data_IF_859082264358
#
_entry.id   IF_859082264358
#
_cell.length_a   1.000
_cell.length_b   1.000
_cell.length_c   1.000
_cell.angle_alpha   90.00
_cell.angle_beta   90.00
_cell.angle_gamma   90.00
#
_symmetry.space_group_name_H-M   'P 1'
#
loop_
_entity.id
_entity.type
_entity.pdbx_description
1 polymer ?
#
# COMPACT_ATOMS: atom_id res chain seq x y z
N UNK A 1 2.54 -4.72 13.59
CA UNK A 1 4.24 -5.87 12.95
C UNK A 1 3.34 -6.85 11.67
N UNK A 2 4.20 -7.07 11.10
CA UNK A 2 4.02 -8.42 9.99
C UNK A 2 5.52 -8.95 9.67
N UNK A 3 5.48 -10.02 10.15
CA UNK A 3 6.83 -10.73 10.12
C UNK A 3 6.66 -12.56 9.21
N UNK A 4 7.25 -12.39 8.07
CA UNK A 4 7.52 -13.51 7.53
C UNK A 4 8.83 -14.21 7.22
N UNK A 5 8.82 -16.02 7.55
CA UNK A 5 10.23 -16.11 7.81
C UNK A 5 10.06 -17.70 6.40
N UNK A 6 10.89 -17.38 5.53
CA UNK A 6 10.86 -19.03 4.89
C UNK A 6 10.06 -18.29 3.53
N UNK A 7 9.55 -17.75 3.00
CA UNK A 7 7.90 -17.48 2.75
C UNK A 7 9.17 -17.81 1.20
N UNK A 8 8.02 -18.98 0.65
CA UNK A 8 8.07 -18.79 -0.97
C UNK A 8 6.71 -19.15 -1.51
N UNK A 9 6.75 -18.56 -2.70
CA UNK A 9 5.04 -18.61 -3.60
C UNK A 9 5.41 -18.67 -5.09
N UNK A 10 4.32 -19.78 -5.55
CA UNK A 10 4.45 -20.18 -6.86
C UNK A 10 3.65 -20.30 -7.29
N UNK A 11 3.32 -20.23 -8.61
CA UNK A 11 2.24 -20.53 -9.49
C UNK A 11 2.53 -21.85 -10.26
N UNK A 12 2.67 -21.82 -11.39
CA UNK A 12 3.16 -22.76 -13.06
C UNK A 12 4.72 -22.53 -12.46
N UNK A 13 4.88 -21.29 -11.78
CA UNK A 13 7.04 -21.07 -11.65
C UNK A 13 7.01 -20.60 -10.42
N UNK A 14 8.10 -20.70 -9.92
CA UNK A 14 8.29 -19.77 -8.60
C UNK A 14 7.96 -18.59 -8.52
N UNK A 15 7.88 -17.28 -8.00
CA UNK A 15 7.38 -16.35 -7.84
C UNK A 15 8.44 -15.63 -6.86
N UNK A 16 8.22 -16.49 -5.71
CA UNK A 16 9.25 -15.68 -4.24
C UNK A 16 9.92 -16.73 -3.92
N UNK A 17 10.88 -17.04 -3.48
CA UNK A 17 11.66 -17.90 -3.37
C UNK A 17 12.97 -17.43 -2.01
N UNK A 18 12.14 -18.31 -0.59
CA UNK A 18 12.72 -17.99 0.34
C UNK A 18 13.24 -17.03 1.08
N UNK A 19 11.64 -16.14 1.01
CA UNK A 19 12.40 -14.58 1.44
C UNK A 19 11.71 -14.17 3.39
N UNK A 20 13.05 -14.03 3.82
CA UNK A 20 12.51 -13.59 5.20
C UNK A 20 12.20 -11.96 5.25
N UNK A 21 11.17 -10.82 5.91
CA UNK A 21 11.66 -10.07 6.26
C UNK A 21 10.32 -9.62 7.65
N UNK A 22 10.68 -8.47 7.74
CA UNK A 22 10.03 -7.87 9.12
C UNK A 22 9.19 -6.53 8.87
N UNK A 23 8.18 -5.63 9.69
CA UNK A 23 7.93 -4.75 9.20
C UNK A 23 7.15 -4.42 10.37
N UNK A 24 7.42 -3.54 10.98
CA UNK A 24 7.21 -2.39 11.64
C UNK A 24 6.06 -1.61 12.02
N UNK A 25 5.67 -0.90 13.35
CA UNK A 25 3.96 -0.21 12.93
C UNK A 25 4.54 1.08 12.91
N UNK A 26 3.43 1.86 13.09
CA UNK A 26 3.51 3.56 12.57
C UNK A 26 4.42 3.69 11.59
N UNK A 27 4.77 2.98 10.59
CA UNK A 27 5.97 3.08 8.92
C UNK A 27 5.21 3.37 7.71
N UNK A 28 5.51 3.64 7.17
CA UNK A 28 5.18 3.23 5.06
C UNK A 28 6.17 2.59 5.02
N UNK A 29 6.20 1.47 4.48
CA UNK A 29 7.06 0.52 4.20
C UNK A 29 6.78 0.09 2.51
N UNK A 30 7.85 -0.06 1.57
CA UNK A 30 7.62 0.01 0.40
C UNK A 30 8.48 -1.26 -0.18
N UNK A 31 7.30 -1.53 -0.91
CA UNK A 31 7.72 -3.12 -1.64
C UNK A 31 8.20 -2.77 -3.22
N UNK A 32 9.38 -2.95 -3.34
CA UNK A 32 9.76 -2.18 -4.70
C UNK A 32 11.00 -3.34 -4.98
N UNK A 33 10.57 -2.96 -6.93
CA UNK A 33 11.33 -4.23 -7.46
C UNK A 33 10.62 -3.92 -8.77
N UNK A 34 11.43 -4.41 -9.98
CA UNK A 34 10.82 -4.26 -10.92
C UNK A 34 9.41 -4.80 -11.68
N UNK A 35 8.83 -4.60 -12.78
CA UNK A 35 7.62 -5.18 -12.81
C UNK A 35 7.18 -6.85 -12.76
N UNK A 36 6.79 -7.39 -12.18
CA UNK A 36 6.59 -8.63 -12.39
C UNK A 36 7.12 -9.19 -11.10
N UNK A 37 8.12 -8.94 -10.52
CA UNK A 37 8.98 -9.47 -9.56
C UNK A 37 8.48 -9.63 -8.17
N UNK A 38 7.25 -10.04 -8.03
CA UNK A 38 5.62 -10.82 -6.99
C UNK A 38 5.48 -9.73 -6.25
N UNK A 39 5.69 -8.35 -6.27
CA UNK A 39 5.20 -7.49 -5.19
C UNK A 39 3.91 -7.88 -4.88
N UNK A 40 2.64 -7.69 -6.00
CA UNK A 40 1.21 -8.39 -5.13
C UNK A 40 1.43 -9.18 -5.43
N UNK A 41 1.89 -10.44 -5.58
CA UNK A 41 2.14 -11.34 -4.85
C UNK A 41 2.06 -11.80 -3.40
N UNK A 42 3.10 -11.17 -3.14
CA UNK A 42 3.84 -11.34 -1.62
C UNK A 42 2.64 -10.26 -0.51
N UNK A 43 1.86 -9.58 -1.61
CA UNK A 43 0.46 -8.84 -0.71
C UNK A 43 -0.91 -9.53 -0.93
N UNK A 44 -1.10 -10.43 -1.55
CA UNK A 44 -2.11 -11.44 -2.03
C UNK A 44 -1.78 -12.62 -0.48
N UNK A 45 -0.25 -12.80 -0.61
CA UNK A 45 0.23 -14.25 0.51
C UNK A 45 -0.42 -13.33 2.14
N UNK A 46 0.15 -12.00 2.00
CA UNK A 46 -0.22 -11.33 3.71
C UNK A 46 -1.40 -11.55 3.92
N UNK A 47 -2.31 -11.33 2.85
CA UNK A 47 -3.68 -11.07 2.84
C UNK A 47 -4.81 -11.90 3.16
N UNK A 48 -3.65 -13.59 2.81
CA UNK A 48 -4.35 -14.93 3.26
C UNK A 48 -4.92 -14.93 1.68
N UNK A 49 -4.97 -14.51 0.43
CA UNK A 49 -5.56 -14.85 -0.78
C UNK A 49 -4.40 -15.30 -1.30
N UNK A 50 -3.76 -15.50 -1.45
CA UNK A 50 -2.23 -16.82 -2.36
C UNK A 50 -2.13 -17.76 -0.94
N UNK A 51 -2.07 -18.77 -1.15
CA UNK A 51 -1.16 -20.06 -0.83
C UNK A 51 0.37 -19.80 -0.50
N UNK A 52 1.23 -19.99 0.24
CA UNK A 52 2.34 -19.68 0.40
C UNK A 52 2.94 -21.06 1.01
N UNK A 53 4.39 -21.12 0.94
CA UNK A 53 4.81 -21.90 1.74
C UNK A 53 6.17 -21.10 3.08
N UNK A 54 6.34 -21.39 3.71
CA UNK A 54 7.00 -20.83 4.89
C UNK A 54 5.96 -20.57 6.21
N UNK A 55 6.60 -19.44 7.10
CA UNK A 55 5.60 -18.66 7.56
C UNK A 55 5.09 -17.10 7.97
N UNK A 56 3.40 -16.68 7.79
CA UNK A 56 3.53 -15.14 7.56
C UNK A 56 2.39 -15.12 9.38
N UNK A 57 3.02 -14.55 10.23
CA UNK A 57 2.63 -13.66 11.48
C UNK A 57 2.24 -12.28 10.83
N UNK A 58 0.84 -11.99 11.07
CA UNK A 58 0.41 -10.34 11.39
C UNK A 58 0.10 -9.87 12.74
N UNK A 59 0.00 -9.07 13.31
CA UNK A 59 -0.38 -8.36 14.86
C UNK A 59 -1.42 -7.78 14.24
N UNK A 60 -2.76 -8.70 14.37
CA UNK A 60 -4.23 -7.75 14.42
C UNK A 60 -4.51 -7.65 12.63
N UNK A 61 -5.79 -7.15 12.64
CA UNK A 61 -6.26 -7.18 11.22
C UNK A 61 -5.84 -6.48 10.01
N UNK A 62 -5.61 -7.26 9.24
CA UNK A 62 -5.03 -6.70 7.84
C UNK A 62 -6.18 -6.36 6.71
N UNK A 63 -6.41 -5.27 6.09
CA UNK A 63 -6.76 -4.75 5.03
C UNK A 63 -5.96 -5.02 4.10
N UNK A 64 -6.59 -5.15 2.89
CA UNK A 64 -6.01 -4.87 1.37
C UNK A 64 -6.95 -4.27 0.77
N UNK A 65 -5.93 -3.14 -0.14
CA UNK A 65 -6.42 -2.60 -1.34
C UNK A 65 -5.73 -3.05 -2.95
N UNK A 66 -6.35 -3.55 -3.55
CA UNK A 66 -5.74 -4.09 -4.53
C UNK A 66 -5.85 -3.32 -5.51
N UNK A 67 -5.08 -3.26 -6.30
CA UNK A 67 -4.40 -2.37 -8.05
C UNK A 67 -6.19 -2.26 -8.54
N UNK A 68 -7.15 -3.37 -8.82
CA UNK A 68 -8.16 -3.14 -10.00
C UNK A 68 -9.05 -2.53 -9.04
N UNK A 69 -9.06 -1.51 -8.90
CA UNK A 69 -10.61 -0.73 -8.40
C UNK A 69 -11.57 -0.74 -9.49
N UNK A 70 -12.76 -1.13 -8.65
CA UNK A 70 -13.63 -0.70 -9.70
C UNK A 70 -14.80 -0.14 -9.02
N UNK A 71 -14.89 1.46 -10.26
CA UNK A 71 -14.99 2.59 -10.42
C UNK A 71 -16.47 2.47 -10.58
N UNK A 72 -16.77 1.63 -12.03
CA UNK A 72 -17.99 1.53 -12.30
C UNK A 72 -19.44 0.60 -11.81
N UNK A 73 -18.82 0.53 -10.33
CA UNK A 73 -20.11 -0.46 -9.82
C UNK A 73 -20.97 1.10 -9.29
N UNK A 74 -22.87 0.82 -8.88
CA UNK A 74 -23.39 1.96 -8.67
C UNK A 74 -23.59 2.24 -7.67
N UNK A 75 -22.88 2.17 -6.55
CA UNK A 75 -22.46 2.56 -5.20
C UNK A 75 -22.43 4.33 -4.95
N UNK A 76 -23.01 4.65 -4.00
CA UNK A 76 -22.89 6.10 -2.99
C UNK A 76 -21.22 5.50 -2.17
N UNK A 77 -20.74 6.87 -2.18
CA UNK A 77 -19.20 7.22 -1.81
C UNK A 77 -19.75 6.02 -0.03
N UNK A 78 -20.63 6.61 0.31
CA UNK A 78 -21.05 5.92 1.89
C UNK A 78 -21.16 4.94 1.80
N UNK A 79 -22.09 3.73 0.71
CA UNK A 79 -21.90 2.24 0.69
C UNK A 79 -20.80 1.92 0.24
N UNK A 80 -20.10 2.39 -0.26
CA UNK A 80 -18.85 2.00 -0.90
C UNK A 80 -17.76 1.74 0.33
N UNK A 81 -17.65 3.02 1.37
CA UNK A 81 -17.34 2.84 2.55
C UNK A 81 -17.59 1.36 3.56
N UNK A 82 -18.65 1.31 3.36
CA UNK A 82 -19.52 0.21 4.57
C UNK A 82 -18.99 -0.76 3.94
N UNK A 83 -18.90 -1.35 2.36
CA UNK A 83 -18.48 -2.47 1.91
C UNK A 83 -17.05 -3.03 2.40
N UNK A 84 -16.64 -1.99 3.18
CA UNK A 84 -15.45 -2.78 3.47
C UNK A 84 -15.80 -3.46 5.40
N UNK A 85 -16.80 -3.00 5.69
CA UNK A 85 -17.46 -4.02 6.75
C UNK A 85 -17.71 -5.26 6.74
N UNK A 86 -17.68 -5.38 5.19
CA UNK A 86 -18.73 -6.77 4.55
C UNK A 86 -18.02 -8.17 5.87
N UNK A 87 -17.21 -8.85 5.49
CA UNK A 87 -16.57 -9.65 6.36
C UNK A 87 -17.23 -10.14 7.76
N UNK A 88 -17.57 -8.73 8.01
CA UNK A 88 -18.23 -9.03 9.62
C UNK A 88 -19.63 -8.08 9.94
N UNK A 89 -20.43 -8.21 8.74
CA UNK A 89 -21.49 -7.71 8.62
C UNK A 89 -22.40 -8.68 8.66
N UNK A 90 -23.42 -8.86 10.06
CA UNK A 90 -24.14 -9.28 10.69
C UNK A 90 -25.47 -9.37 8.98
N UNK A 91 -27.01 -9.65 8.73
CA UNK A 91 -27.78 -9.54 8.27
C UNK A 91 -28.09 -8.19 7.88
N UNK A 92 -27.61 -7.39 8.75
CA UNK A 92 -28.30 -5.61 8.87
C UNK A 92 -26.81 -4.95 9.18
N UNK A 93 -26.69 -3.80 8.67
CA UNK A 93 -25.77 -2.37 8.71
C UNK A 93 -26.64 -1.84 10.07
N UNK A 94 -25.67 -2.35 11.48
CA UNK A 94 -25.63 -1.93 12.59
C UNK A 94 -25.88 0.04 12.52
N UNK A 95 -26.19 0.84 13.90
CA UNK A 95 -25.88 1.84 13.58
C UNK A 95 -24.42 2.09 14.19
N UNK A 96 -23.63 1.09 14.50
CA UNK A 96 -22.54 1.78 14.70
C UNK A 96 -21.86 1.34 13.13
N UNK A 97 -22.05 0.42 12.64
CA UNK A 97 -21.12 0.72 11.18
C UNK A 97 -21.30 1.81 10.55
N UNK A 98 -22.55 2.42 10.66
CA UNK A 98 -22.77 3.88 9.86
C UNK A 98 -22.54 4.61 10.64
N UNK A 99 -21.79 4.78 11.95
CA UNK A 99 -21.18 5.71 12.79
C UNK A 99 -19.65 5.66 12.15
N UNK A 100 -18.69 4.83 12.03
CA UNK A 100 -17.30 4.24 12.00
C UNK A 100 -17.26 4.71 10.22
N UNK A 101 -18.29 4.63 9.24
CA UNK A 101 -18.44 5.31 7.98
C UNK A 101 -18.39 6.58 7.70
N UNK A 102 -19.04 7.25 8.54
CA UNK A 102 -19.16 8.22 9.07
C UNK A 102 -18.10 9.28 9.44
N UNK A 103 -17.57 8.32 10.69
CA UNK A 103 -15.71 9.04 11.13
C UNK A 103 -14.78 9.11 9.72
N UNK A 104 -14.57 7.53 8.71
CA UNK A 104 -14.04 8.12 8.01
C UNK A 104 -14.25 9.06 6.54
N UNK A 105 -15.09 9.38 6.37
CA UNK A 105 -15.75 10.55 5.42
C UNK A 105 -15.05 11.46 5.88
N UNK A 106 -15.24 12.03 7.28
CA UNK A 106 -14.96 13.01 8.31
C UNK A 106 -12.58 13.27 8.15
N UNK A 107 -12.17 11.93 8.62
CA UNK A 107 -11.10 11.46 8.44
C UNK A 107 -10.43 12.07 7.22
N UNK A 108 -10.71 11.59 5.86
CA UNK A 108 -10.51 11.64 4.36
C UNK A 108 -10.77 13.07 3.72
N UNK A 109 -12.03 13.88 4.62
CA UNK A 109 -12.42 14.96 3.61
C UNK A 109 -13.02 14.47 2.81
N UNK A 110 -14.04 14.06 2.65
CA UNK A 110 -14.77 13.34 1.41
C UNK A 110 -16.36 13.32 1.90
N UNK A 111 -16.87 14.05 2.90
CA UNK A 111 -18.34 14.07 3.72
C UNK A 111 -19.02 14.95 2.34
N UNK A 112 -18.75 15.62 2.05
CA UNK A 112 -19.49 16.27 0.66
C UNK A 112 -19.72 15.87 -0.65
N UNK A 113 -19.29 14.54 -0.58
CA UNK A 113 -19.41 13.45 -1.53
C UNK A 113 -19.94 12.09 -1.14
N UNK A 114 -20.58 12.12 0.15
CA UNK A 114 -21.61 10.84 0.87
C UNK A 114 -22.37 10.10 0.11
N UNK A 115 -23.36 10.92 -0.63
CA UNK A 115 -24.43 10.08 -1.67
C UNK A 115 -24.52 10.74 -3.17
N UNK A 116 -22.60 11.01 -3.21
CA UNK A 116 -22.60 11.31 -4.82
C UNK A 116 -22.37 9.52 -5.15
N UNK A 117 -22.47 9.16 -6.28
CA UNK A 117 -21.84 7.71 -7.06
C UNK A 117 -20.30 7.96 -7.45
N UNK A 118 -19.94 6.81 -7.11
CA UNK A 118 -18.42 6.45 -7.02
C UNK A 118 -17.70 7.12 -8.16
N UNK A 119 -18.83 6.33 -9.86
CA UNK A 119 -18.82 6.99 -10.82
C UNK A 119 -18.96 8.30 -11.45
N UNK A 120 -18.99 9.35 -10.40
CA UNK A 120 -18.79 10.87 -10.82
C UNK A 120 -17.93 11.06 -10.13
N UNK A 121 -16.84 10.56 -9.42
CA UNK A 121 -16.11 11.11 -8.74
C UNK A 121 -14.76 10.90 -9.70
N UNK A 122 -13.69 12.28 -9.31
CA UNK A 122 -12.56 11.85 -9.71
C UNK A 122 -11.85 11.04 -9.51
N UNK A 123 -10.29 10.31 -10.30
CA UNK A 123 -9.78 9.51 -9.77
C UNK A 123 -9.16 9.34 -8.34
N UNK A 124 -8.51 10.63 -8.08
CA UNK A 124 -7.93 10.93 -6.77
C UNK A 124 -9.47 10.72 -5.67
N UNK A 125 -10.27 11.16 -6.08
CA UNK A 125 -11.48 11.34 -5.02
C UNK A 125 -11.99 9.49 -4.52
N UNK A 126 -12.05 9.36 -5.52
CA UNK A 126 -12.32 7.66 -6.35
C UNK A 126 -11.13 6.98 -5.03
N UNK A 127 -9.98 7.27 -5.12
CA UNK A 127 -8.46 6.41 -4.17
C UNK A 127 -8.86 6.48 -2.81
N UNK A 128 -9.40 8.08 -2.46
CA UNK A 128 -9.71 8.42 -1.01
C UNK A 128 -10.83 7.32 -0.33
N UNK A 129 -12.23 7.25 -1.38
CA UNK A 129 -13.28 6.21 -1.24
C UNK A 129 -12.93 4.89 -0.49
N UNK A 130 -11.62 4.63 -1.59
CA UNK A 130 -11.23 2.82 -1.69
C UNK A 130 -10.06 2.71 -0.64
N UNK A 131 -9.33 3.68 -0.07
CA UNK A 131 -8.60 3.81 0.92
C UNK A 131 -9.87 3.40 2.28
N UNK A 132 -10.95 4.98 2.30
CA UNK A 132 -11.68 4.98 3.62
C UNK A 132 -12.63 3.53 3.53
N UNK A 133 -12.46 2.50 2.23
CA UNK A 133 -13.28 1.51 2.72
C UNK A 133 -12.53 0.40 2.99
N UNK A 134 -11.15 0.14 2.99
CA UNK A 134 -9.58 -0.32 3.69
C UNK A 134 -9.70 0.26 4.98
N UNK A 135 -9.91 1.38 5.48
CA UNK A 135 -9.89 1.85 7.06
C UNK A 135 -10.97 1.35 7.75
N UNK A 136 -12.41 1.57 7.18
CA UNK A 136 -13.78 1.28 8.23
C UNK A 136 -13.65 0.50 8.94
N UNK A 137 -12.90 -1.02 8.76
CA UNK A 137 -12.76 -2.32 9.38
C UNK A 137 -12.02 -1.50 10.30
N UNK A 138 -11.36 -0.52 10.97
CA UNK A 138 -10.37 -0.73 11.68
C UNK A 138 -9.07 -1.64 11.54
N UNK A 139 -8.24 -1.81 10.31
CA UNK A 139 -7.13 -2.43 10.18
C UNK A 139 -6.35 -2.10 11.35
N UNK A 140 -5.11 -2.49 11.91
CA UNK A 140 -3.88 -2.27 12.08
C UNK A 140 -2.70 -2.68 11.35
N UNK A 141 -2.61 -3.05 10.44
CA UNK A 141 -2.41 -3.52 8.56
C UNK A 141 -3.29 -3.04 7.35
N UNK A 142 -2.83 -2.24 7.01
CA UNK A 142 -3.22 -1.37 5.30
C UNK A 142 -1.95 -2.36 4.23
N UNK A 143 -2.43 -2.80 3.43
CA UNK A 143 -1.68 -2.95 1.98
C UNK A 143 -2.38 -2.30 1.28
N UNK A 144 -1.22 -1.90 0.45
CA UNK A 144 -1.72 -1.30 -0.95
C UNK A 144 -0.73 -1.77 -1.91
N UNK A 145 -1.65 -1.99 -2.64
CA UNK A 145 -1.16 -2.30 -4.67
C UNK A 145 -1.06 -1.47 -5.59
N UNK A 146 0.00 -0.84 -5.71
CA UNK A 146 -0.25 0.43 -7.14
C UNK A 146 -1.04 1.64 -6.23
N UNK A 147 -1.58 1.95 -5.13
CA UNK A 147 -2.61 2.66 -4.44
C UNK A 147 -2.55 3.81 -5.82
N UNK A 148 -1.30 4.30 -6.50
CA UNK A 148 -1.63 5.63 -7.40
C UNK A 148 -1.23 5.34 -8.41
N UNK A 149 -0.89 4.52 -9.14
CA UNK A 149 -0.52 3.88 -10.70
C UNK A 149 -1.45 4.57 -11.91
N UNK A 150 -3.06 5.16 -11.55
CA UNK A 150 -3.63 5.61 -12.37
C UNK A 150 -3.96 7.28 -12.04
N UNK A 151 -3.40 7.85 -11.07
CA UNK A 151 -3.57 8.73 -10.86
C UNK A 151 -2.17 10.03 -11.77
N UNK A 152 -2.94 11.24 -11.96
CA UNK A 152 -2.03 12.33 -11.77
C UNK A 152 -0.94 12.84 -11.22
N UNK A 153 0.05 13.39 -11.41
CA UNK A 153 1.25 13.55 -10.71
C UNK A 153 0.72 14.58 -9.11
N UNK A 154 -0.03 15.07 -9.65
CA UNK A 154 -0.86 15.74 -8.30
C UNK A 154 -1.51 15.17 -7.14
N UNK A 155 -2.07 14.06 -7.38
CA UNK A 155 -3.22 13.34 -7.12
C UNK A 155 -2.25 12.52 -6.59
N UNK A 156 -1.19 12.00 -7.12
CA UNK A 156 -0.24 10.80 -6.61
C UNK A 156 0.30 10.86 -5.36
N UNK A 157 0.74 12.60 -5.09
CA UNK A 157 1.82 13.21 -3.71
C UNK A 157 0.27 13.10 -2.87
N UNK A 158 -0.93 13.98 -3.61
CA UNK A 158 -2.01 14.27 -2.28
C UNK A 158 -2.11 12.85 -2.20
N UNK A 159 -2.08 11.80 -2.47
CA UNK A 159 -2.95 10.47 -2.03
C UNK A 159 -1.53 9.79 -1.12
N UNK A 160 -0.52 9.95 -1.14
CA UNK A 160 0.70 9.53 -0.67
C UNK A 160 0.89 10.06 0.49
N UNK A 161 0.45 11.51 0.80
CA UNK A 161 0.57 12.58 1.67
C UNK A 161 -0.61 11.86 3.09
N UNK A 162 -1.96 11.75 2.57
CA UNK A 162 -2.82 10.70 3.02
C UNK A 162 -2.22 9.71 3.74
N UNK A 163 -1.75 8.78 3.15
CA UNK A 163 -1.44 7.66 3.59
C UNK A 163 -0.43 7.74 4.54
N UNK A 164 0.24 8.75 4.33
CA UNK A 164 1.17 8.75 5.49
C UNK A 164 0.95 9.39 6.67
N UNK A 165 -0.12 10.44 6.63
CA UNK A 165 -0.51 11.12 7.67
C UNK A 165 -0.90 10.04 8.81
N UNK A 166 -2.34 8.99 7.59
CA UNK A 166 -3.18 7.89 8.46
C UNK A 166 -2.20 7.15 9.46
N UNK A 167 -1.00 6.10 8.21
CA UNK A 167 -0.21 5.46 9.31
C UNK A 167 0.61 6.04 10.34
N UNK A 168 0.91 7.06 10.35
CA UNK A 168 1.29 7.56 12.05
C UNK A 168 0.35 7.83 12.97
N UNK A 169 -0.55 8.33 12.19
CA UNK A 169 -1.79 9.22 13.16
C UNK A 169 -2.78 7.92 13.72
N UNK A 170 -2.97 6.74 12.87
CA UNK A 170 -3.70 5.67 13.69
C UNK A 170 -2.57 4.05 13.94
N UNK A 171 -1.00 4.55 13.99
CA UNK A 171 0.05 3.67 14.17
C UNK A 171 -0.44 2.77 13.28
N UNK A 172 -0.31 2.95 11.90
CA UNK A 172 -0.67 1.76 11.36
C UNK A 172 0.67 0.69 10.79
N UNK A 173 0.54 -0.63 10.28
CA UNK A 173 1.68 -1.31 9.55
C UNK A 173 1.17 -0.85 8.14
N UNK A 174 2.00 -0.24 7.74
CA UNK A 174 1.61 0.03 5.86
C UNK A 174 2.79 -0.39 5.40
N UNK A 175 1.81 -1.53 4.11
CA UNK A 175 3.10 -1.83 3.10
C UNK A 175 2.27 -1.43 1.89
N UNK A 176 3.06 -0.64 0.92
CA UNK A 176 2.56 -0.25 -0.39
C UNK A 176 3.74 -1.04 -1.55
N UNK A 177 3.20 -1.31 -2.64
CA UNK A 177 3.51 -1.63 -3.49
C UNK A 177 3.72 -0.33 -4.72
N UNK A 178 4.79 -0.42 -4.53
CA UNK A 178 5.08 1.07 -6.00
C UNK A 178 6.46 1.25 -6.74
N UNK A 179 6.09 1.74 -7.71
CA UNK A 179 7.29 1.76 -8.63
C UNK A 179 8.14 3.06 -9.10
N UNK A 180 7.37 4.34 -8.70
CA UNK A 180 7.76 5.63 -8.92
C UNK A 180 8.58 5.83 -8.11
N UNK A 181 10.15 6.40 -8.32
CA UNK A 181 11.19 6.29 -7.20
C UNK A 181 10.99 7.78 -6.59
N UNK A 182 10.63 8.78 -7.18
CA UNK A 182 10.01 10.45 -6.30
C UNK A 182 9.31 10.27 -5.49
N UNK A 183 8.38 9.22 -5.71
CA UNK A 183 7.40 8.65 -4.47
C UNK A 183 7.78 7.82 -3.46
N UNK A 184 9.03 7.34 -3.71
CA UNK A 184 9.46 6.37 -2.94
C UNK A 184 10.49 7.03 -1.60
N UNK A 185 10.98 7.61 -2.62
CA UNK A 185 12.03 8.62 -1.89
C UNK A 185 11.64 9.61 -1.23
N UNK A 186 10.07 10.40 -1.47
CA UNK A 186 9.90 11.54 -0.25
C UNK A 186 9.00 10.80 0.68
N UNK A 187 7.98 9.73 0.66
CA UNK A 187 7.24 9.11 1.67
C UNK A 187 7.81 7.63 2.24
N UNK A 188 8.47 7.06 1.54
CA UNK A 188 9.36 5.91 2.51
C UNK A 188 9.72 6.08 3.65
N UNK A 189 9.81 5.33 4.69
CA UNK A 189 10.56 4.71 5.95
C UNK A 189 11.56 3.90 5.62
N UNK A 190 11.16 3.08 4.77
CA UNK A 190 11.65 1.29 4.50
C UNK A 190 11.48 0.73 3.48
N UNK A 191 12.18 -0.12 2.87
CA UNK A 191 11.83 -0.57 1.49
C UNK A 191 12.23 -1.87 1.93
N UNK A 192 11.82 -3.05 1.13
CA UNK A 192 11.75 -4.13 0.91
C UNK A 192 12.01 -4.47 -1.11
N UNK A 193 13.11 -4.37 -1.14
CA UNK A 193 13.55 -4.39 -2.42
C UNK A 193 13.71 -5.83 -3.08
N UNK A 194 12.76 -6.58 -4.15
CA UNK A 194 12.56 -7.78 -4.50
C UNK A 194 13.33 -7.50 -6.02
N UNK A 195 14.37 -8.63 -6.23
CA UNK A 195 14.84 -9.21 -7.89
C UNK A 195 15.06 -10.44 -7.74
N UNK A 196 14.70 -11.02 -8.54
CA UNK A 196 15.16 -12.25 -8.84
C UNK A 196 14.63 -13.28 -7.86
N UNK A 197 13.15 -13.14 -7.84
CA UNK A 197 12.55 -13.65 -6.70
C UNK A 197 12.99 -13.66 -4.98
N UNK A 198 13.92 -12.83 -5.02
CA UNK A 198 14.85 -12.57 -3.69
C UNK A 198 14.61 -11.58 -3.04
N UNK A 199 14.33 -11.18 -1.90
CA UNK A 199 14.74 -9.70 -1.27
C UNK A 199 16.48 -9.30 -1.85
N UNK A 200 16.82 -8.33 -2.44
CA UNK A 200 17.86 -7.77 -2.74
C UNK A 200 18.75 -6.83 -1.95
N UNK A 201 17.69 -6.37 -1.05
CA UNK A 201 18.00 -5.04 0.22
C UNK A 201 16.25 -5.20 0.93
N UNK A 202 17.02 -4.99 2.19
CA UNK A 202 15.69 -4.19 3.44
C UNK A 202 16.65 -3.71 4.22
N UNK A 203 15.70 -2.21 4.94
CA UNK A 203 15.88 -1.55 5.31
C UNK A 203 15.38 0.08 5.38
N UNK A 204 16.02 0.96 5.78
CA UNK A 204 15.94 2.08 5.66
C UNK A 204 16.04 3.02 4.41
N UNK A 205 14.93 3.93 3.86
CA UNK A 205 14.83 4.18 2.16
C UNK A 205 16.18 4.80 1.90
N UNK A 206 16.94 5.09 2.89
CA UNK A 206 18.17 6.36 2.50
C UNK A 206 19.52 5.54 2.09
N UNK A 207 19.16 3.83 3.20
CA UNK A 207 20.06 3.06 3.16
C UNK A 207 20.15 2.28 1.51
N UNK A 208 18.66 1.81 1.12
CA UNK A 208 18.30 0.83 -0.01
C UNK A 208 18.62 1.85 -1.28
N UNK A 209 17.84 2.98 -1.18
CA UNK A 209 17.87 3.64 -2.72
C UNK A 209 19.60 4.46 -2.88
N UNK A 210 20.36 3.42 -3.07
CA UNK A 210 22.19 4.22 -3.14
C UNK A 210 22.12 3.72 -4.85
N UNK A 211 23.28 4.48 -4.96
CA UNK A 211 23.54 4.80 -6.75
C UNK A 211 24.19 2.67 -6.98
N UNK A 212 24.46 1.64 -6.14
CA UNK A 212 24.70 0.90 -6.86
C UNK A 212 23.56 -0.06 -6.97
N UNK A 213 22.26 0.20 -6.10
CA UNK A 213 21.03 -0.45 -6.13
C UNK A 213 20.20 -0.01 -7.77
N UNK A 214 20.72 0.97 -8.05
CA UNK A 214 19.96 2.06 -9.48
C UNK A 214 21.02 1.17 -10.93
N UNK A 215 21.97 1.11 -10.10
CA UNK A 215 22.90 0.24 -11.54
C UNK A 215 22.46 -0.92 -11.45
N UNK A 216 22.65 -1.91 -10.31
CA UNK A 216 22.22 -3.22 -10.37
C UNK A 216 21.32 -3.46 -10.89
N UNK A 217 19.64 -3.27 -10.23
CA UNK A 217 18.53 -3.64 -10.69
C UNK A 217 18.24 -2.55 -11.31
N UNK A 218 17.99 -1.41 -11.48
CA UNK A 218 17.14 -0.59 -13.20
C UNK A 218 18.10 -0.52 -13.81
N UNK A 219 19.56 -0.76 -14.24
CA UNK A 219 20.41 -0.14 -15.37
C UNK A 219 20.64 1.06 -15.60
N UNK A 220 20.37 1.58 -14.55
CA UNK A 220 20.43 3.10 -14.69
C UNK A 220 22.13 3.64 -13.70
N UNK A 221 22.51 4.48 -14.45
CA UNK A 221 23.63 5.40 -13.67
C UNK A 221 22.65 6.76 -13.51
N UNK A 222 23.24 6.96 -11.74
CA UNK A 222 22.89 7.98 -11.00
C UNK A 222 23.75 8.54 -10.00
N UNK A 223 23.53 10.11 -9.90
CA UNK A 223 24.14 10.65 -8.85
C UNK A 223 23.41 10.64 -8.04
N UNK A 224 24.31 11.12 -6.72
CA UNK A 224 22.99 10.99 -5.32
C UNK A 224 23.63 11.86 -3.99
N UNK A 225 22.88 12.86 -4.17
CA UNK A 225 23.41 14.12 -3.81
C UNK A 225 22.53 14.65 -2.34
N UNK A 226 23.01 15.04 -0.95
CA UNK A 226 22.53 15.79 0.20
C UNK A 226 22.83 17.01 0.03
N UNK A 227 21.80 17.93 0.11
CA UNK A 227 21.57 19.23 -0.40
C UNK A 227 20.57 20.16 0.52
N UNK A 228 20.83 20.79 1.38
CA UNK A 228 20.09 21.44 2.39
C UNK A 228 18.95 20.22 3.34
N UNK A 229 19.99 19.39 3.59
CA UNK A 229 19.76 17.91 4.31
C UNK A 229 18.37 16.97 3.70
N UNK A 230 18.42 17.37 2.31
CA UNK A 230 17.15 16.94 1.66
C UNK A 230 18.03 15.82 0.78
N UNK A 231 17.84 14.71 0.50
CA UNK A 231 18.56 13.67 -0.52
C UNK A 231 17.83 13.77 -2.02
N UNK A 232 18.40 14.14 -2.94
CA UNK A 232 18.20 14.30 -4.55
C UNK A 232 18.89 13.37 -5.39
N UNK A 233 18.10 12.07 -6.08
CA UNK A 233 18.59 11.28 -6.72
C UNK A 233 18.75 12.22 -8.36
N UNK A 234 19.75 12.36 -9.36
CA UNK A 234 20.10 12.71 -10.42
C UNK A 234 20.16 11.18 -11.06
N UNK A 235 19.47 10.78 -12.18
CA UNK A 235 19.73 10.14 -13.67
C UNK A 235 20.61 10.79 -14.59
N UNK A 236 21.84 10.02 -15.11
CA UNK A 236 22.37 10.30 -15.87
C UNK A 236 21.97 9.99 -17.10
#
# INVERSE_FOLDING_TARGET
MIEAKNLSISYDKNIIDDISFKIDEGKVNILMGRNGSGKSTILNAISGIKSYEGEIKTDGKVSYLNQNINSKAKFTVFETILLGKVANLSLRISKEDKKDAEKILDLLDIREYKDKYINKLSGGEVQKVFIGQALVANPKILLLDEPVSALDLKNQYDIMRIIKDLTEKLNLTTLISLHQIALIEKFADNIILIDNNKIYRQGPSKEVMDEVMFRDIFEMETDIRDFDGNRHIYFK
#
